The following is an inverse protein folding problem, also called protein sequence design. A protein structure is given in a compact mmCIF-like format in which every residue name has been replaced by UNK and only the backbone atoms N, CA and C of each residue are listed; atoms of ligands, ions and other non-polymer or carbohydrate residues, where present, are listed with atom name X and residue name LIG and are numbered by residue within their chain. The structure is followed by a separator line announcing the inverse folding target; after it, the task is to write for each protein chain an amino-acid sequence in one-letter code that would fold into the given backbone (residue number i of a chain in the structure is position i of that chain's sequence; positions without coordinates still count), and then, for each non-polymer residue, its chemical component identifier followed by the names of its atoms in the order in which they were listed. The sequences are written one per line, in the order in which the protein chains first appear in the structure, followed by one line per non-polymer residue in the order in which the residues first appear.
data_IF_566176527255
#
_entry.id   IF_566176527255
#
_cell.length_a   1.000
_cell.length_b   1.000
_cell.length_c   1.000
_cell.angle_alpha   90.00
_cell.angle_beta   90.00
_cell.angle_gamma   90.00
#
_symmetry.space_group_name_H-M   'P 1'
#
loop_
_entity.id
_entity.type
_entity.pdbx_description
1 polymer ?
#
# COMPACT_ATOMS: atom_id res chain seq x y z
N UNK A 1 -32.65 -2.80 0.61
CA UNK A 1 -31.66 -2.02 0.02
C UNK A 1 -30.30 -2.09 0.49
N UNK A 2 -29.87 -2.46 0.39
CA UNK A 2 -28.06 -2.20 1.33
C UNK A 2 -27.47 -1.08 0.37
N UNK A 3 -27.33 0.03 1.58
CA UNK A 3 -26.34 1.30 0.58
C UNK A 3 -25.46 1.64 1.62
N UNK A 4 -24.00 2.30 0.82
CA UNK A 4 -23.48 3.00 1.97
C UNK A 4 -22.76 3.95 1.00
N UNK A 5 -22.36 5.43 1.81
CA UNK A 5 -21.40 6.56 0.89
C UNK A 5 -20.58 7.07 2.08
N UNK A 6 -19.77 7.35 1.70
CA UNK A 6 -18.52 8.26 2.26
C UNK A 6 -16.69 8.05 1.41
N UNK A 7 -16.47 8.65 2.09
CA UNK A 7 -14.82 9.02 1.45
C UNK A 7 -13.81 7.17 1.20
N UNK A 8 -13.92 7.34 0.38
CA UNK A 8 -12.93 5.87 0.12
C UNK A 8 -11.67 6.38 -1.22
N UNK A 9 -10.72 5.78 -0.96
CA UNK A 9 -9.56 5.18 -2.21
C UNK A 9 -9.52 4.35 -3.20
N UNK A 10 -9.76 5.20 -4.51
CA UNK A 10 -9.60 3.93 -6.00
C UNK A 10 -8.66 3.17 -5.24
N UNK A 11 -8.61 1.69 -5.33
CA UNK A 11 -7.51 0.62 -5.79
C UNK A 11 -7.40 0.25 -6.91
N UNK A 12 -8.62 -0.17 -7.59
CA UNK A 12 -8.41 -0.89 -9.00
C UNK A 12 -9.60 -0.39 -10.00
N UNK A 13 -9.59 0.17 -11.61
CA UNK A 13 -10.71 0.12 -12.17
C UNK A 13 -10.48 -1.06 -13.32
N UNK A 14 -11.38 -1.83 -13.61
CA UNK A 14 -11.37 -2.63 -14.58
C UNK A 14 -12.57 -2.70 -15.78
N UNK A 15 -12.43 -2.46 -17.07
CA UNK A 15 -13.34 -2.58 -18.00
C UNK A 15 -14.21 -3.60 -17.85
N UNK A 16 -15.99 -3.38 -17.70
CA UNK A 16 -16.92 -4.34 -17.41
C UNK A 16 -17.64 -3.84 -18.97
N UNK A 17 -17.79 -5.28 -19.55
CA UNK A 17 -18.72 -5.06 -20.55
C UNK A 17 -18.27 -3.39 -21.52
N UNK A 18 -19.03 -2.84 -22.62
CA UNK A 18 -19.12 -1.83 -23.59
C UNK A 18 -18.72 -0.44 -22.60
N UNK A 19 -19.29 -0.29 -21.95
CA UNK A 19 -18.83 0.75 -20.90
C UNK A 19 -18.65 1.02 -19.46
N UNK A 20 -18.60 -0.56 -18.80
CA UNK A 20 -19.12 -0.29 -17.12
C UNK A 20 -17.32 -0.07 -16.66
N UNK A 21 -16.90 -0.19 -15.65
CA UNK A 21 -16.20 -0.44 -14.99
C UNK A 21 -16.47 -1.45 -13.56
N UNK A 22 -15.98 -2.49 -13.37
CA UNK A 22 -15.57 -2.86 -11.94
C UNK A 22 -14.59 -1.95 -11.08
N UNK A 23 -14.90 -1.39 -10.26
CA UNK A 23 -14.61 -0.81 -9.50
C UNK A 23 -14.01 -1.49 -7.94
N UNK A 24 -12.64 -1.24 -7.87
CA UNK A 24 -12.20 -1.88 -6.23
C UNK A 24 -11.58 -0.35 -5.11
N UNK A 25 -12.62 -0.31 -4.54
CA UNK A 25 -12.33 1.14 -3.52
C UNK A 25 -12.15 0.31 -2.04
N UNK A 26 -11.11 1.06 -1.38
CA UNK A 26 -10.76 0.86 0.02
C UNK A 26 -11.61 2.30 1.07
N UNK A 27 -12.36 1.39 1.94
CA UNK A 27 -13.35 2.30 2.93
C UNK A 27 -13.04 2.47 4.16
N UNK A 28 -12.65 3.12 5.01
CA UNK A 28 -12.16 3.05 6.45
C UNK A 28 -13.59 2.23 7.23
N UNK A 29 -14.87 2.22 7.13
CA UNK A 29 -15.55 1.49 8.04
C UNK A 29 -16.09 -0.28 6.90
N UNK A 30 -15.77 -0.28 5.70
CA UNK A 30 -16.28 -1.42 5.33
C UNK A 30 -14.98 -2.01 4.59
N UNK A 31 -13.90 -1.42 4.70
CA UNK A 31 -12.72 -1.74 4.24
C UNK A 31 -12.69 -2.01 2.33
N UNK A 32 -11.91 -3.09 1.77
CA UNK A 32 -12.19 -3.18 0.48
C UNK A 32 -13.50 -3.71 -0.31
N UNK A 33 -14.26 -2.67 -0.87
CA UNK A 33 -15.22 -2.78 -1.40
C UNK A 33 -15.37 -2.74 -3.14
N UNK A 34 -16.09 -3.96 -3.79
CA UNK A 34 -15.82 -3.58 -5.35
C UNK A 34 -17.45 -3.08 -5.50
N UNK A 35 -17.36 -2.46 -6.76
CA UNK A 35 -18.95 -2.43 -6.91
C UNK A 35 -18.88 -2.07 -8.89
N UNK A 36 -19.77 -1.53 -9.64
CA UNK A 36 -20.27 -1.75 -10.38
C UNK A 36 -20.44 -0.02 -11.34
N UNK A 37 -19.53 0.52 -12.06
CA UNK A 37 -19.61 2.01 -12.20
C UNK A 37 -20.41 2.03 -13.62
N UNK A 38 -21.57 2.24 -13.95
CA UNK A 38 -21.94 2.21 -15.16
C UNK A 38 -21.77 3.64 -15.91
N UNK A 39 -21.19 3.10 -17.21
CA UNK A 39 -20.37 4.43 -17.87
C UNK A 39 -19.23 4.47 -17.43
N UNK A 40 -18.58 4.29 -16.74
CA UNK A 40 -17.40 4.38 -16.32
C UNK A 40 -16.09 4.47 -16.87
N UNK A 41 -16.42 3.96 -18.57
CA UNK A 41 -15.35 4.46 -19.51
C UNK A 41 -15.74 5.52 -20.08
N UNK A 42 -16.34 6.26 -19.94
CA UNK A 42 -16.33 7.43 -20.81
C UNK A 42 -15.61 8.27 -19.83
N UNK A 43 -14.99 9.36 -21.04
CA UNK A 43 -13.85 10.37 -20.80
C UNK A 43 -13.93 10.87 -19.15
N UNK A 44 -15.18 11.30 -18.81
CA UNK A 44 -15.79 11.64 -17.92
C UNK A 44 -15.62 11.09 -16.66
N UNK A 45 -16.00 10.17 -16.60
CA UNK A 45 -15.95 9.30 -15.43
C UNK A 45 -14.56 8.16 -15.45
N UNK A 46 -14.22 8.10 -16.50
CA UNK A 46 -12.58 6.98 -16.31
C UNK A 46 -11.62 8.09 -15.40
N UNK A 47 -11.69 9.25 -15.69
CA UNK A 47 -10.50 9.98 -14.66
C UNK A 47 -11.25 10.30 -13.29
N UNK A 48 -12.14 9.55 -12.83
CA UNK A 48 -12.97 9.76 -11.68
C UNK A 48 -12.41 8.54 -10.84
N UNK A 49 -12.26 6.90 -11.73
CA UNK A 49 -12.13 6.08 -11.09
C UNK A 49 -10.70 5.46 -11.22
N UNK A 50 -9.78 6.61 -11.32
CA UNK A 50 -8.34 6.43 -11.34
C UNK A 50 -7.41 5.87 -9.91
N UNK A 51 -6.49 4.36 -10.07
CA UNK A 51 -6.21 4.41 -8.90
C UNK A 51 -5.38 5.97 -8.29
N UNK A 52 -6.01 5.61 -6.44
CA UNK A 52 -5.22 6.34 -5.95
C UNK A 52 -6.00 7.75 -6.11
N UNK A 53 -7.09 7.80 -6.65
CA UNK A 53 -7.71 9.04 -6.54
C UNK A 53 -8.60 8.94 -5.00
N UNK A 54 -8.76 9.50 -4.64
CA UNK A 54 -9.56 10.03 -3.16
C UNK A 54 -11.09 10.37 -3.89
N UNK A 55 -12.12 9.66 -3.43
CA UNK A 55 -13.37 9.51 -4.12
C UNK A 55 -14.62 10.20 -2.68
N UNK A 56 -15.61 10.69 -2.65
CA UNK A 56 -16.63 10.54 -1.92
C UNK A 56 -17.75 9.69 -2.54
N UNK A 57 -17.79 8.53 -2.21
CA UNK A 57 -18.40 6.95 -3.36
C UNK A 57 -19.43 6.70 -2.29
N UNK A 58 -20.85 5.89 -3.31
CA UNK A 58 -22.05 5.69 -2.93
C UNK A 58 -21.82 4.28 -3.44
N UNK A 59 -22.48 3.51 -3.01
CA UNK A 59 -22.34 1.82 -3.54
C UNK A 59 -24.08 1.85 -2.52
N UNK A 60 -24.99 1.42 -3.89
CA UNK A 60 -26.23 0.36 -3.50
C UNK A 60 -26.19 -0.72 -4.22
N UNK A 61 -26.67 -1.71 -3.23
CA UNK A 61 -27.09 -3.11 -4.06
C UNK A 61 -28.41 -3.57 -3.37
N UNK A 62 -29.51 -4.62 -4.11
CA UNK A 62 -30.36 -5.88 -4.09
C UNK A 62 -29.74 -6.17 -2.21
N UNK A 63 -28.97 -6.84 -2.22
CA UNK A 63 -28.60 -7.82 -1.32
C UNK A 63 -26.94 -7.33 -1.30
N UNK A 64 -26.20 -7.55 0.32
CA UNK A 64 -24.90 -6.77 0.29
C UNK A 64 -23.80 -7.98 -0.51
N UNK A 65 -24.01 -9.28 -1.00
CA UNK A 65 -23.44 -10.13 -1.43
C UNK A 65 -23.36 -9.62 -3.02
N UNK A 66 -24.01 -8.93 -3.51
CA UNK A 66 -23.86 -8.55 -4.88
C UNK A 66 -22.85 -7.84 -5.29
N UNK A 67 -22.32 -7.01 -6.56
CA UNK A 67 -21.41 -6.62 -6.89
C UNK A 67 -22.48 -4.82 -6.51
N UNK A 68 -23.26 -4.57 -6.83
CA UNK A 68 -24.21 -3.35 -6.72
C UNK A 68 -23.27 -2.65 -7.65
N UNK A 69 -24.53 -1.32 -7.79
CA UNK A 69 -23.99 0.18 -8.53
C UNK A 69 -22.85 1.05 -7.52
N UNK A 70 -21.99 1.18 -8.08
CA UNK A 70 -20.90 2.29 -7.23
C UNK A 70 -20.79 3.56 -8.37
N UNK A 71 -21.00 4.89 -7.34
CA UNK A 71 -21.43 6.76 -7.97
C UNK A 71 -20.27 6.91 -7.57
N UNK A 72 -19.73 8.07 -7.74
CA UNK A 72 -18.50 8.79 -6.69
C UNK A 72 -18.22 10.55 -7.30
N UNK A 73 -17.96 11.08 -6.42
CA UNK A 73 -17.84 12.48 -6.95
C UNK A 73 -16.31 12.49 -6.71
N UNK A 74 -15.34 13.13 -7.13
CA UNK A 74 -13.74 13.88 -7.51
C UNK A 74 -13.47 14.49 -5.44
N UNK A 75 -12.91 14.45 -4.99
CA UNK A 75 -12.56 14.88 -3.59
C UNK A 75 -11.03 15.23 -3.75
N UNK A 76 -10.05 14.30 -4.46
CA UNK A 76 -8.59 14.54 -4.34
C UNK A 76 -8.10 13.65 -5.71
N UNK A 77 -7.26 14.05 -6.81
CA UNK A 77 -6.95 13.79 -8.04
C UNK A 77 -5.63 13.26 -7.81
N UNK A 78 -5.51 12.37 -6.96
CA UNK A 78 -3.28 12.28 -6.61
C UNK A 78 -3.43 11.53 -8.56
N UNK A 79 -4.08 10.79 -8.84
CA UNK A 79 -3.48 10.10 -10.01
C UNK A 79 -3.12 11.39 -11.19
N UNK A 80 -3.51 12.33 -11.13
CA UNK A 80 -3.45 13.35 -11.94
C UNK A 80 -2.40 14.14 -11.42
N UNK A 81 -1.85 14.50 -10.28
CA UNK A 81 -0.92 15.25 -9.81
C UNK A 81 -0.13 14.43 -9.85
N UNK A 82 0.49 12.78 -9.61
CA UNK A 82 1.40 12.12 -10.09
C UNK A 82 1.95 12.20 -11.14
N UNK A 83 0.97 12.57 -12.09
CA UNK A 83 1.20 11.78 -14.01
C UNK A 83 1.92 12.45 -14.32
N UNK A 84 2.96 13.54 -14.09
CA UNK A 84 4.48 14.31 -14.55
C UNK A 84 5.62 13.97 -13.84
N UNK A 85 5.18 12.86 -12.62
CA UNK A 85 6.07 12.29 -12.00
C UNK A 85 6.19 10.66 -12.07
N UNK A 86 7.08 10.51 -12.77
CA UNK A 86 7.19 8.91 -13.24
C UNK A 86 7.33 7.96 -11.87
N UNK A 87 7.95 8.66 -10.97
CA UNK A 87 8.38 7.80 -9.52
C UNK A 87 7.34 7.96 -8.62
N UNK A 88 6.26 9.44 -8.39
CA UNK A 88 4.90 9.60 -7.87
C UNK A 88 3.95 8.78 -8.18
N UNK A 89 3.63 8.63 -9.56
CA UNK A 89 3.09 7.54 -9.95
C UNK A 89 3.04 6.27 -9.42
N UNK A 90 4.43 5.51 -9.92
CA UNK A 90 4.42 4.49 -9.41
C UNK A 90 4.64 3.80 -8.12
N UNK A 91 4.38 5.16 -6.91
CA UNK A 91 4.59 4.73 -5.80
C UNK A 91 2.93 4.19 -5.51
N UNK A 92 2.44 5.58 -6.35
CA UNK A 92 0.84 5.22 -6.01
C UNK A 92 -0.11 4.10 -6.45
N UNK A 93 0.60 3.93 -7.86
CA UNK A 93 0.21 2.63 -8.63
C UNK A 93 0.61 1.12 -7.11
N UNK A 94 1.42 0.84 -6.71
CA UNK A 94 1.93 -0.13 -6.33
C UNK A 94 1.49 -0.06 -4.71
N UNK A 95 0.93 1.33 -4.34
CA UNK A 95 0.51 0.95 -3.30
C UNK A 95 -0.91 0.80 -3.45
N UNK A 96 -1.85 1.24 -4.63
CA UNK A 96 -3.20 0.75 -4.32
C UNK A 96 -2.99 -0.79 -5.07
N UNK A 97 -2.33 -1.05 -5.85
CA UNK A 97 -2.31 -2.87 -6.27
C UNK A 97 -1.94 -3.46 -4.77
N UNK A 98 -0.96 -2.94 -4.12
CA UNK A 98 -0.35 -3.80 -2.77
C UNK A 98 -2.05 -4.09 -2.19
N UNK A 99 -2.59 -2.98 -1.60
CA UNK A 99 -4.10 -2.79 -0.83
C UNK A 99 -5.11 -3.65 -1.59
N UNK A 100 -5.36 -3.49 -2.86
CA UNK A 100 -6.44 -4.74 -3.98
C UNK A 100 -5.98 -5.75 -3.87
N UNK A 101 -4.71 -6.30 -3.98
CA UNK A 101 -4.18 -7.65 -3.55
C UNK A 101 -4.31 -8.47 -2.28
N UNK A 102 -3.66 -8.02 -1.28
CA UNK A 102 -3.71 -8.02 0.22
C UNK A 102 -4.56 -7.92 1.28
N UNK A 103 -5.78 -7.01 0.74
CA UNK A 103 -7.06 -6.87 1.72
C UNK A 103 -8.17 -7.60 1.32
N UNK A 104 -8.69 -8.63 2.30
CA UNK A 104 -9.86 -9.01 2.03
C UNK A 104 -11.21 -8.23 1.54
N UNK A 105 -12.26 -8.50 0.87
CA UNK A 105 -13.09 -7.52 0.78
C UNK A 105 -14.02 -7.56 1.80
N UNK A 106 -14.40 -6.27 2.18
CA UNK A 106 -15.65 -5.84 3.33
C UNK A 106 -15.26 -6.13 4.50
N UNK A 107 -14.10 -6.26 4.31
CA UNK A 107 -13.34 -6.66 6.30
C UNK A 107 -12.52 -5.05 6.38
N UNK A 108 -12.76 -4.15 7.32
CA UNK A 108 -12.19 -2.59 7.74
C UNK A 108 -10.83 -3.02 8.04
N UNK A 109 -9.84 -2.19 7.73
CA UNK A 109 -8.60 -2.25 8.09
C UNK A 109 -8.33 -0.30 8.17
N UNK A 110 -9.21 0.13 9.40
CA UNK A 110 -8.79 1.16 9.56
C UNK A 110 -7.88 2.09 9.68
N UNK A 111 -6.49 1.31 9.91
CA UNK A 111 -4.99 2.12 9.82
C UNK A 111 -4.52 1.53 8.53
N UNK A 112 -4.82 0.89 7.97
CA UNK A 112 -4.40 0.37 6.60
C UNK A 112 -4.96 1.74 5.87
N UNK A 113 -6.30 1.99 5.60
CA UNK A 113 -7.51 3.09 5.29
C UNK A 113 -6.27 4.33 5.81
N UNK A 114 -6.32 4.90 6.85
CA UNK A 114 -5.72 6.25 6.99
C UNK A 114 -4.02 5.86 6.94
N UNK A 115 -3.37 5.33 6.69
CA UNK A 115 -2.37 5.24 6.41
C UNK A 115 -1.89 5.55 4.56
N UNK A 116 -2.66 4.63 4.02
CA UNK A 116 -3.13 4.96 2.76
C UNK A 116 -3.95 6.34 1.94
N UNK A 117 -4.53 7.02 2.70
CA UNK A 117 -4.68 8.43 2.60
C UNK A 117 -3.76 9.44 2.81
N UNK A 118 -2.95 9.03 3.87
CA UNK A 118 -1.78 9.60 3.79
C UNK A 118 -0.35 9.79 3.07
N UNK A 119 -0.54 8.49 2.86
CA UNK A 119 0.10 8.29 1.71
C UNK A 119 -0.07 9.05 0.29
N UNK A 120 -0.95 9.14 0.03
CA UNK A 120 -1.41 9.95 -1.38
C UNK A 120 -1.57 11.33 -1.48
N UNK A 121 -1.83 11.29 -0.59
CA UNK A 121 -1.41 13.13 0.12
C UNK A 121 0.17 13.75 -0.04
N UNK A 122 1.02 12.51 0.92
CA UNK A 122 2.40 12.50 0.75
C UNK A 122 2.93 12.36 -0.68
N UNK A 123 2.47 11.93 -1.41
CA UNK A 123 3.01 11.44 -2.88
C UNK A 123 3.01 12.82 -3.43
N UNK A 124 1.63 13.41 -3.76
CA UNK A 124 1.37 14.70 -4.50
C UNK A 124 2.40 15.88 -3.82
N UNK A 125 3.19 15.81 -2.82
CA UNK A 125 4.08 16.93 -2.43
C UNK A 125 5.77 16.18 -3.33
N UNK A 126 5.80 15.44 -2.95
CA UNK A 126 7.30 14.79 -3.09
C UNK A 126 7.20 13.62 -3.35
N UNK A 127 7.69 12.95 -4.51
CA UNK A 127 7.93 11.13 -4.66
C UNK A 127 8.63 10.62 -3.74
N UNK A 128 9.77 11.06 -3.08
CA UNK A 128 10.65 10.59 -2.18
C UNK A 128 10.19 10.20 -1.34
N UNK A 129 9.30 11.55 -0.11
CA UNK A 129 8.90 11.07 0.83
C UNK A 129 7.10 10.39 0.78
N UNK A 130 6.91 9.91 -0.53
CA UNK A 130 5.65 9.01 -0.64
C UNK A 130 6.49 7.51 -0.73
N UNK A 131 8.00 7.24 -1.30
CA UNK A 131 8.70 6.12 -1.21
C UNK A 131 8.95 5.79 0.69
N UNK A 132 8.86 6.70 1.08
CA UNK A 132 8.84 6.25 3.00
C UNK A 132 7.58 6.04 3.17
N UNK A 133 6.96 7.25 2.72
CA UNK A 133 5.09 6.88 3.22
C UNK A 133 4.65 5.30 2.83
N UNK A 134 5.25 4.76 1.38
CA UNK A 134 4.90 3.62 1.25
C UNK A 134 5.08 2.59 1.94
N UNK A 135 6.98 2.33 2.14
CA UNK A 135 7.12 1.27 3.20
C UNK A 135 6.74 1.29 4.74
N UNK A 136 6.68 2.49 5.47
CA UNK A 136 5.95 3.15 6.23
C UNK A 136 4.29 2.23 6.86
N UNK A 137 3.80 2.41 5.74
CA UNK A 137 2.33 2.21 4.94
C UNK A 137 2.20 0.39 5.37
N UNK A 138 3.08 -0.12 4.53
CA UNK A 138 3.35 -1.69 4.40
C UNK A 138 3.45 -1.99 5.39
N UNK A 139 4.55 -1.68 6.44
CA UNK A 139 4.58 -2.24 7.78
C UNK A 139 3.42 -2.25 8.59
N UNK A 140 2.56 -1.39 8.34
CA UNK A 140 1.40 -1.18 8.96
C UNK A 140 0.31 -2.13 8.69
N UNK A 141 0.32 -2.27 7.09
CA UNK A 141 -0.92 -3.39 6.50
C UNK A 141 -0.51 -4.02 6.96
N UNK A 142 0.99 -5.05 7.25
CA UNK A 142 1.03 -6.09 7.44
C UNK A 142 0.84 -6.52 8.85
N UNK A 143 1.05 -5.45 9.97
CA UNK A 143 0.51 -5.19 11.55
C UNK A 143 -1.05 -5.50 11.46
N UNK A 144 -1.70 -4.98 10.71
CA UNK A 144 -3.17 -5.31 10.27
C UNK A 144 -3.10 -5.98 10.42
N UNK A 145 -2.90 -6.92 9.31
CA UNK A 145 -3.15 -8.25 8.38
C UNK A 145 -3.00 -9.48 9.41
N UNK A 146 -1.91 -9.03 10.54
CA UNK A 146 -1.60 -10.48 11.60
C UNK A 146 -0.11 -10.78 11.01
N UNK A 147 0.06 -9.93 10.33
CA UNK A 147 2.24 -10.06 10.01
C UNK A 147 2.65 -9.40 10.44
N UNK A 148 2.90 -8.66 12.05
CA UNK A 148 3.42 -7.24 12.15
C UNK A 148 5.17 -7.93 12.81
N UNK A 149 6.14 -6.63 12.01
CA UNK A 149 6.96 -6.80 12.79
C UNK A 149 7.43 -6.28 13.88
N UNK A 150 8.71 -6.97 14.66
CA UNK A 150 8.60 -6.34 15.91
C UNK A 150 10.23 -6.02 16.04
N UNK A 151 9.81 -4.19 15.94
CA UNK A 151 10.83 -3.78 15.38
C UNK A 151 11.76 -2.86 16.69
N UNK A 152 10.74 -2.98 18.05
CA UNK A 152 10.91 -2.24 19.16
C UNK A 152 12.19 -2.87 19.88
N UNK A 153 13.00 -4.27 19.89
CA UNK A 153 14.31 -4.34 20.69
C UNK A 153 14.67 -5.61 19.52
N UNK A 154 15.52 -5.72 20.27
CA UNK A 154 16.48 -6.79 19.61
C UNK A 154 16.39 -8.39 20.16
N UNK A 155 15.97 -8.87 18.98
CA UNK A 155 15.61 -10.34 19.54
C UNK A 155 16.42 -10.85 20.09
N UNK A 156 17.54 -11.15 20.13
CA UNK A 156 19.08 -11.34 20.81
C UNK A 156 19.12 -11.37 22.68
N UNK A 157 19.69 -9.99 22.24
CA UNK A 157 20.25 -8.91 23.29
C UNK A 157 19.05 -7.86 24.17
N UNK A 158 18.26 -8.01 23.65
CA UNK A 158 16.55 -7.28 24.60
C UNK A 158 16.86 -5.78 24.06
N UNK A 159 17.97 -5.29 23.69
CA UNK A 159 18.42 -3.97 23.19
C UNK A 159 17.51 -2.91 22.37
N UNK A 160 17.03 -1.87 22.92
CA UNK A 160 16.20 -0.82 21.97
C UNK A 160 17.23 -0.21 21.32
N UNK A 161 18.02 -0.05 21.39
CA UNK A 161 19.59 0.99 20.29
C UNK A 161 20.08 0.22 19.45
N UNK A 162 20.49 0.49 18.72
CA UNK A 162 21.62 0.43 17.45
C UNK A 162 20.85 -0.93 16.82
N UNK A 163 19.42 -0.69 16.58
CA UNK A 163 18.62 -1.45 15.77
C UNK A 163 18.88 -1.59 14.22
N UNK A 164 19.55 -2.30 13.63
CA UNK A 164 20.24 -2.25 12.24
C UNK A 164 19.80 -3.48 11.09
N UNK A 165 18.76 -4.35 12.05
CA UNK A 165 18.86 -5.54 11.36
C UNK A 165 17.13 -6.48 11.65
N UNK A 166 16.76 -6.72 10.46
CA UNK A 166 15.39 -7.94 10.94
C UNK A 166 15.90 -8.99 10.47
N UNK A 167 15.58 -10.23 10.92
CA UNK A 167 14.99 -11.76 10.87
C UNK A 167 14.26 -11.42 9.69
N UNK A 168 14.47 -12.15 8.35
CA UNK A 168 13.71 -12.92 7.73
C UNK A 168 12.27 -13.89 7.84
N UNK A 169 12.91 -14.28 9.10
CA UNK A 169 12.36 -15.68 9.14
C UNK A 169 10.95 -15.21 10.45
N UNK A 170 11.46 -14.65 11.38
CA UNK A 170 10.90 -14.09 12.55
C UNK A 170 10.25 -12.77 12.39
N UNK A 171 10.82 -11.64 11.88
CA UNK A 171 10.56 -10.13 11.79
C UNK A 171 10.57 -9.64 12.44
N UNK A 172 11.94 -10.01 13.40
CA UNK A 172 12.02 -9.18 14.70
C UNK A 172 13.96 -8.36 14.92
N UNK A 173 13.48 -7.12 15.09
CA UNK A 173 15.06 -6.68 14.85
C UNK A 173 16.03 -7.39 15.35
N UNK A 174 17.25 -6.95 15.15
CA UNK A 174 18.73 -7.15 15.82
C UNK A 174 19.43 -6.40 15.35
N UNK A 175 20.45 -6.19 16.57
CA UNK A 175 20.98 -5.02 16.78
C UNK A 175 22.40 -4.64 15.56
N UNK A 176 22.88 -3.64 15.95
CA UNK A 176 24.15 -4.28 14.66
C UNK A 176 25.18 -4.99 15.16
N UNK A 177 25.57 -5.22 16.38
CA UNK A 177 26.82 -5.98 16.86
C UNK A 177 26.30 -7.36 16.97
N UNK A 178 25.02 -7.16 17.16
CA UNK A 178 24.84 -9.20 17.23
C UNK A 178 24.45 -9.50 15.91
N UNK A 179 23.89 -8.80 14.64
CA UNK A 179 23.71 -8.95 13.55
C UNK A 179 24.89 -9.16 12.30
N UNK A 180 26.24 -8.64 13.24
CA UNK A 180 27.03 -8.51 11.97
C UNK A 180 28.10 -10.05 11.85
N UNK A 181 27.97 -10.75 12.26
CA UNK A 181 28.08 -12.61 12.14
C UNK A 181 27.47 -12.49 10.96
N UNK A 182 25.80 -12.15 10.79
CA UNK A 182 25.11 -12.94 10.12
C UNK A 182 24.46 -12.09 8.44
N UNK A 183 25.16 -10.42 8.48
CA UNK A 183 24.76 -9.55 7.95
C UNK A 183 23.98 -9.89 6.25
N UNK A 184 24.55 -11.18 6.16
CA UNK A 184 24.63 -11.49 4.36
C UNK A 184 23.04 -12.28 4.48
N UNK A 185 22.30 -12.54 5.93
CA UNK A 185 21.28 -13.66 5.99
C UNK A 185 20.09 -12.75 6.53
N UNK A 186 20.45 -11.57 7.01
CA UNK A 186 19.87 -10.89 7.69
C UNK A 186 19.05 -9.45 6.64
N UNK A 187 18.36 -8.69 7.27
CA UNK A 187 17.61 -7.71 6.12
C UNK A 187 17.81 -6.41 6.54
N UNK A 188 18.17 -5.66 6.49
CA UNK A 188 18.65 -4.01 6.72
C UNK A 188 17.75 -3.58 7.15
N UNK A 189 17.69 -2.96 8.01
CA UNK A 189 16.54 -1.84 8.62
C UNK A 189 16.52 -0.62 8.86
N UNK A 190 15.97 0.27 7.76
CA UNK A 190 15.70 1.69 7.71
C UNK A 190 15.79 2.21 9.24
N UNK A 191 16.74 3.25 9.27
CA UNK A 191 16.61 3.97 10.32
C UNK A 191 15.41 4.49 10.34
N UNK A 192 14.81 5.55 9.46
CA UNK A 192 13.50 6.57 9.02
C UNK A 192 12.14 5.35 9.94
N UNK A 193 12.13 3.72 9.95
CA UNK A 193 11.33 3.10 10.51
C UNK A 193 11.67 2.86 12.30
N UNK A 194 12.18 3.24 12.98
CA UNK A 194 12.62 3.67 13.81
C UNK A 194 12.18 4.98 14.78
N UNK A 195 12.19 5.87 14.04
CA UNK A 195 11.93 7.15 14.35
C UNK A 195 11.57 8.09 13.14
N UNK A 196 11.27 9.47 13.52
CA UNK A 196 10.44 10.46 12.70
C UNK A 196 12.17 11.02 11.52
N UNK A 197 12.86 10.56 11.37
CA UNK A 197 14.08 10.94 10.40
C UNK A 197 13.75 10.57 8.50
N UNK A 198 13.99 11.40 8.24
CA UNK A 198 14.31 11.37 6.82
C UNK A 198 14.90 10.14 6.01
N UNK A 199 14.68 9.22 5.21
CA UNK A 199 15.72 8.47 4.65
C UNK A 199 16.70 9.18 3.33
N UNK A 200 17.46 8.12 3.39
CA UNK A 200 18.06 8.54 1.91
C UNK A 200 17.90 7.36 0.73
N UNK A 201 18.57 7.80 -0.70
CA UNK A 201 17.95 6.34 -1.58
C UNK A 201 18.34 4.81 -1.25
N UNK A 202 19.29 4.32 -0.20
CA UNK A 202 19.72 3.40 -0.10
C UNK A 202 18.82 2.86 1.13
N UNK A 203 18.32 3.73 2.06
CA UNK A 203 17.37 3.26 2.76
C UNK A 203 15.92 2.99 2.68
N UNK A 204 15.46 3.78 1.23
CA UNK A 204 14.36 3.61 0.31
C UNK A 204 14.22 1.65 0.15
N UNK A 205 15.32 1.68 -0.61
CA UNK A 205 15.80 0.55 -1.41
C UNK A 205 15.59 -0.23 -0.08
N UNK A 206 16.03 -0.26 0.78
CA UNK A 206 16.31 -1.59 1.62
C UNK A 206 14.80 -1.39 2.51
N UNK A 207 14.06 -0.45 3.07
CA UNK A 207 12.90 -0.36 3.20
C UNK A 207 11.93 -1.22 2.23
N UNK A 208 11.85 -1.17 0.99
CA UNK A 208 11.22 -2.15 -0.37
C UNK A 208 11.30 -3.47 -0.19
N UNK A 209 12.81 -3.54 -0.02
CA UNK A 209 13.25 -4.93 0.31
C UNK A 209 12.54 -5.46 1.92
N UNK A 210 12.67 -5.11 2.91
CA UNK A 210 12.22 -5.49 3.54
C UNK A 210 10.91 -5.76 3.51
N UNK A 211 10.03 -4.80 3.66
CA UNK A 211 8.63 -5.11 3.25
C UNK A 211 8.09 -6.06 2.57
N UNK A 212 8.71 -5.66 0.89
CA UNK A 212 8.35 -6.51 -0.04
C UNK A 212 8.54 -8.22 0.22
N UNK A 213 9.74 -8.52 1.19
CA UNK A 213 10.10 -10.07 1.49
C UNK A 213 8.68 -10.90 2.29
N UNK A 214 8.11 -9.51 3.15
CA UNK A 214 6.92 -9.96 4.39
C UNK A 214 5.72 -9.81 3.83
N UNK A 215 5.77 -9.23 2.70
CA UNK A 215 4.18 -9.49 1.94
C UNK A 215 4.15 -10.45 1.54
N UNK A 216 5.26 -10.37 0.39
CA UNK A 216 5.05 -11.85 -0.88
C UNK A 216 5.37 -12.99 0.22
N UNK A 217 6.13 -13.52 1.18
CA UNK A 217 6.06 -14.39 2.33
C UNK A 217 4.75 -14.68 2.89
N UNK A 218 4.02 -13.93 3.76
CA UNK A 218 3.32 -13.65 4.47
C UNK A 218 1.78 -13.26 3.52
N UNK A 219 1.87 -11.97 3.65
CA UNK A 219 0.01 -11.69 2.71
C UNK A 219 -0.35 -12.16 1.45
N UNK A 220 0.69 -12.28 0.59
CA UNK A 220 0.63 -12.87 -0.45
C UNK A 220 0.80 -14.23 -1.24
N UNK A 221 1.18 -14.67 0.01
CA UNK A 221 2.15 -16.05 -0.07
C UNK A 221 0.78 -17.44 0.59
N UNK A 222 -0.02 -16.90 1.65
CA UNK A 222 -1.15 -17.09 2.42
C UNK A 222 -1.89 -17.21 1.04
N UNK A 223 -2.36 -16.01 0.68
CA UNK A 223 -3.31 -16.49 -0.96
C UNK A 223 -3.16 -17.11 -2.12
N UNK A 224 -1.72 -17.75 -2.36
CA UNK A 224 -0.97 -18.37 -3.21
C UNK A 224 -1.21 -17.00 -4.15
N UNK A 225 -0.46 -15.68 -4.02
CA UNK A 225 -0.73 -14.72 -4.55
C UNK A 225 0.79 -14.32 -5.02
N UNK A 226 1.10 -13.81 -6.25
CA UNK A 226 2.38 -13.32 -6.62
C UNK A 226 2.62 -11.80 -5.99
N UNK A 227 3.49 -11.15 -5.60
CA UNK A 227 3.77 -9.82 -4.91
C UNK A 227 3.08 -8.76 -6.56
N UNK A 228 2.35 -8.04 -6.15
CA UNK A 228 1.46 -7.37 -7.75
C UNK A 228 3.32 -6.48 -8.21
N UNK A 229 3.22 -7.23 -9.60
CA UNK A 229 4.22 -6.43 -10.38
C UNK A 229 4.76 -5.37 -10.75
N UNK A 230 3.36 -4.17 -10.43
CA UNK A 230 4.02 -2.64 -10.27
C UNK A 230 4.54 -2.26 -8.76
N UNK A 231 4.73 -3.20 -8.16
CA UNK A 231 5.31 -3.05 -6.71
C UNK A 231 6.45 -3.91 -6.85
N UNK A 232 7.03 -4.67 -7.73
CA UNK A 232 8.22 -5.25 -8.10
C UNK A 232 9.30 -4.21 -9.04
N UNK A 233 8.56 -3.42 -10.21
CA UNK A 233 8.97 -2.69 -10.39
C UNK A 233 9.47 -1.51 -10.04
N UNK A 234 8.32 -0.56 -9.06
CA UNK A 234 8.75 0.56 -7.96
C UNK A 234 10.56 0.14 -7.38
N UNK A 235 10.24 -1.09 -6.58
CA UNK A 235 11.70 -1.80 -6.32
C UNK A 235 12.91 -1.47 -7.11
N UNK A 236 12.67 -2.26 -8.37
CA UNK A 236 13.63 -2.02 -9.51
C UNK A 236 13.85 -0.84 -9.68
N UNK A 237 13.18 0.53 -9.34
CA UNK A 237 13.31 2.19 -10.14
C UNK A 237 14.38 2.34 -8.93
N UNK A 238 13.65 2.36 -7.69
CA UNK A 238 14.20 2.81 -6.68
C UNK A 238 15.83 2.17 -6.44
N UNK A 239 15.89 1.33 -6.84
CA UNK A 239 17.09 0.78 -6.66
C UNK A 239 18.56 1.64 -7.70
N UNK A 240 17.90 2.08 -8.67
CA UNK A 240 18.66 3.29 -10.00
C UNK A 240 18.42 4.24 -9.39
N UNK A 241 18.04 4.76 -8.25
CA UNK A 241 18.12 6.36 -7.32
C UNK A 241 19.26 5.87 -6.43
N UNK A 242 20.08 5.00 -6.31
CA UNK A 242 21.54 4.29 -5.91
C UNK A 242 22.89 4.49 -6.27
N UNK A 243 22.09 4.63 -7.49
CA UNK A 243 23.49 4.39 -8.49
C UNK A 243 23.89 5.68 -9.05
#
# INVERSE_FOLDING_TARGET
MNEWEGPAVVLSARPQGESGLVVSLLTESLGRHPGLAHGGQSRAQASLWQPGNLVDARWRARNADNLGSMTGEMVHAAAAMAMDDPLALAVLMAACAVADGALPEREPYPRAFAGLVALVVAVAGDARRGLEALVRWEVVLLAELGYGLDLGCCAVSGDTVDLAWVSPRTGRAVSASVGAAYAGRLLPLPAFLLGDGEGDPGQWQDGLRLTGHFLERDAFGHLHRPLPPVRLLLAERASKLVA
#
